data_IF_362558147377
#
_entry.id   IF_362558147377
#
_cell.length_a   1.000
_cell.length_b   1.000
_cell.length_c   1.000
_cell.angle_alpha   90.00
_cell.angle_beta   90.00
_cell.angle_gamma   90.00
#
_symmetry.space_group_name_H-M   'P 1'
#
loop_
_entity.id
_entity.type
_entity.pdbx_description
1 polymer ?
#
# COMPACT_ATOMS: atom_id res chain seq x y z
N UNK A 1 -1.94 13.53 4.67
CA UNK A 1 -1.84 12.52 3.14
C UNK A 1 -3.46 11.89 3.09
N UNK A 2 -4.20 12.25 2.12
CA UNK A 2 -5.30 10.84 2.27
C UNK A 2 -4.73 10.26 0.88
N UNK A 3 -5.28 9.34 1.02
CA UNK A 3 -5.26 7.76 -0.29
C UNK A 3 -7.04 7.53 -0.37
N UNK A 4 -7.09 7.34 -1.31
CA UNK A 4 -8.32 6.48 -1.52
C UNK A 4 -7.78 5.47 -2.85
N UNK A 5 -7.86 4.09 -2.94
CA UNK A 5 -7.56 3.48 -3.72
C UNK A 5 -8.55 1.86 -3.97
N UNK A 6 -8.36 1.54 -5.41
CA UNK A 6 -9.66 1.23 -5.67
C UNK A 6 -9.23 -0.44 -6.19
N UNK A 7 -9.73 -1.90 -5.71
CA UNK A 7 -9.33 -3.00 -6.40
C UNK A 7 -10.73 -3.40 -7.28
N UNK A 8 -10.61 -4.10 -8.17
CA UNK A 8 -11.73 -5.19 -8.59
C UNK A 8 -11.39 -6.08 -9.31
N UNK A 9 -12.30 -7.50 -9.18
CA UNK A 9 -11.90 -8.80 -9.62
C UNK A 9 -10.75 -9.05 -9.14
N UNK A 10 -10.38 -10.19 -9.74
CA UNK A 10 -8.78 -11.13 -9.63
C UNK A 10 -7.98 -11.63 -10.77
N UNK A 11 -6.69 -11.01 -9.87
CA UNK A 11 -5.77 -11.73 -11.03
C UNK A 11 -5.05 -12.62 -10.72
N UNK A 12 -4.55 -13.66 -11.30
CA UNK A 12 -3.68 -14.70 -11.31
C UNK A 12 -2.63 -14.69 -12.19
N UNK A 13 -1.28 -14.47 -11.70
CA UNK A 13 0.09 -13.92 -12.55
C UNK A 13 -0.17 -12.62 -13.17
N UNK A 14 -0.37 -12.67 -14.46
CA UNK A 14 -0.89 -11.51 -15.28
C UNK A 14 -2.23 -11.19 -15.96
N UNK A 15 -2.97 -12.56 -15.71
CA UNK A 15 -3.89 -12.64 -16.44
C UNK A 15 -5.54 -12.18 -15.64
N UNK A 16 -6.04 -11.26 -15.54
CA UNK A 16 -7.35 -11.25 -14.90
C UNK A 16 -8.73 -12.11 -14.83
N UNK A 17 -8.94 -13.12 -13.92
CA UNK A 17 -9.35 -14.26 -13.91
C UNK A 17 -11.11 -14.16 -13.30
N UNK A 18 -12.02 -14.98 -13.99
CA UNK A 18 -13.53 -14.90 -13.94
C UNK A 18 -13.34 -15.85 -12.17
N UNK A 19 -14.71 -15.78 -11.28
CA UNK A 19 -15.47 -16.49 -10.45
C UNK A 19 -15.11 -17.57 -10.47
N UNK A 20 -15.59 -18.47 -11.50
CA UNK A 20 -15.29 -19.80 -11.99
C UNK A 20 -14.42 -20.56 -12.03
N UNK A 21 -13.39 -19.61 -12.21
CA UNK A 21 -11.72 -19.92 -12.14
C UNK A 21 -11.33 -19.86 -10.72
N UNK A 22 -11.29 -18.79 -10.20
CA UNK A 22 -11.33 -18.94 -8.77
C UNK A 22 -11.74 -20.13 -7.76
N UNK A 23 -12.95 -20.38 -7.83
CA UNK A 23 -13.66 -21.87 -7.33
C UNK A 23 -13.25 -22.97 -7.79
N UNK A 24 -12.45 -22.88 -8.68
CA UNK A 24 -11.53 -24.03 -9.13
C UNK A 24 -10.11 -24.24 -8.43
N UNK A 25 -9.90 -23.14 -7.62
CA UNK A 25 -8.79 -23.27 -6.60
C UNK A 25 -8.36 -23.80 -5.16
N UNK A 26 -7.33 -24.88 -4.85
CA UNK A 26 -7.21 -25.29 -4.19
C UNK A 26 -7.65 -24.44 -2.67
N UNK A 27 -8.22 -24.72 -1.53
CA UNK A 27 -8.21 -23.82 -0.24
C UNK A 27 -7.08 -24.58 0.77
N UNK A 28 -6.25 -23.82 1.11
CA UNK A 28 -5.07 -23.92 2.09
C UNK A 28 -5.62 -24.73 3.48
N UNK A 29 -6.87 -24.23 3.61
CA UNK A 29 -7.45 -24.64 5.00
C UNK A 29 -8.04 -25.58 4.61
N UNK A 30 -8.23 -26.19 3.98
CA UNK A 30 -8.56 -27.71 3.68
C UNK A 30 -10.32 -28.01 3.61
N UNK A 31 -11.10 -27.32 4.16
CA UNK A 31 -12.64 -27.52 4.38
C UNK A 31 -13.17 -26.02 3.85
N UNK A 32 -14.08 -25.60 3.10
CA UNK A 32 -14.01 -26.82 1.35
C UNK A 32 -12.67 -26.71 0.75
N UNK A 33 -12.56 -27.55 0.04
CA UNK A 33 -11.16 -28.10 -0.43
C UNK A 33 -10.62 -27.15 -1.45
N UNK A 34 -11.67 -26.27 -1.98
CA UNK A 34 -11.45 -25.33 -3.07
C UNK A 34 -12.09 -23.99 -2.17
N UNK A 35 -11.37 -23.04 -3.26
CA UNK A 35 -12.67 -22.11 -2.74
C UNK A 35 -13.83 -21.62 -3.16
N UNK A 36 -14.48 -20.74 -1.93
CA UNK A 36 -15.97 -20.83 -2.38
C UNK A 36 -16.32 -19.01 -1.74
N UNK A 37 -15.47 -18.44 -1.62
CA UNK A 37 -15.97 -16.60 -1.75
C UNK A 37 -14.91 -16.13 -2.41
N UNK A 38 -15.24 -15.19 -3.48
CA UNK A 38 -14.58 -14.48 -4.46
C UNK A 38 -14.87 -12.89 -3.94
N UNK A 39 -13.89 -12.36 -3.72
CA UNK A 39 -13.60 -11.10 -3.79
C UNK A 39 -13.77 -9.91 -4.65
N UNK A 40 -14.72 -9.47 -4.90
CA UNK A 40 -15.48 -8.36 -6.30
C UNK A 40 -14.64 -6.88 -6.17
N UNK A 41 -14.68 -6.89 -5.08
CA UNK A 41 -14.64 -5.09 -5.21
C UNK A 41 -14.03 -4.71 -3.75
N UNK A 42 -12.69 -3.87 -3.51
CA UNK A 42 -11.93 -3.36 -2.50
C UNK A 42 -11.65 -2.18 -2.48
N UNK A 43 -11.86 -1.18 -1.81
CA UNK A 43 -12.02 -0.15 -1.53
C UNK A 43 -10.88 0.27 -0.50
N UNK A 44 -9.55 1.02 -0.37
CA UNK A 44 -8.83 1.32 0.69
C UNK A 44 -9.12 2.96 1.19
N UNK A 45 -9.07 3.26 2.01
CA UNK A 45 -8.87 4.53 2.19
C UNK A 45 -7.67 5.03 3.45
N UNK A 46 -6.96 5.42 3.06
CA UNK A 46 -5.54 5.85 3.69
C UNK A 46 -5.53 7.68 4.11
N UNK A 47 -5.50 8.11 5.29
CA UNK A 47 -5.62 9.09 5.67
C UNK A 47 -3.75 8.81 6.52
N UNK A 48 -3.16 9.62 6.53
CA UNK A 48 -1.67 9.78 7.10
C UNK A 48 -1.37 11.14 7.61
N UNK A 49 -1.51 11.43 9.04
CA UNK A 49 -0.81 12.51 9.62
C UNK A 49 0.68 12.39 9.68
N UNK A 50 1.71 13.11 9.33
CA UNK A 50 3.02 13.24 9.74
C UNK A 50 3.29 14.69 10.42
N UNK A 51 4.65 14.33 10.73
CA UNK A 51 5.70 16.03 11.32
C UNK A 51 7.19 15.57 11.05
N UNK A 52 7.33 16.51 10.50
CA UNK A 52 9.03 16.52 10.54
C UNK A 52 9.75 17.63 11.44
N UNK A 53 10.44 17.47 11.55
CA UNK A 53 11.43 18.53 12.65
C UNK A 53 12.90 18.41 11.93
N UNK A 54 13.85 19.42 11.26
CA UNK A 54 14.97 19.84 10.93
C UNK A 54 15.47 20.52 11.87
N UNK A 55 16.23 20.04 12.81
CA UNK A 55 17.40 20.50 13.71
C UNK A 55 18.53 21.68 13.00
N UNK A 56 19.36 20.84 12.08
CA UNK A 56 20.28 21.72 11.40
C UNK A 56 19.40 21.12 9.66
N UNK A 57 20.66 21.29 8.98
CA UNK A 57 20.88 21.05 7.55
C UNK A 57 20.91 19.58 6.98
N UNK A 58 21.56 18.54 7.90
CA UNK A 58 21.50 17.27 7.96
C UNK A 58 21.15 16.55 8.59
N UNK A 59 20.18 16.86 9.08
CA UNK A 59 19.36 15.45 9.60
C UNK A 59 17.87 16.15 9.52
N UNK A 60 17.20 15.80 9.48
CA UNK A 60 15.32 15.64 9.76
C UNK A 60 14.60 14.53 10.20
N UNK A 61 14.09 14.56 11.26
CA UNK A 61 13.36 13.80 12.28
C UNK A 61 12.17 13.96 11.41
N UNK A 62 11.40 12.15 11.54
CA UNK A 62 9.98 12.69 10.57
C UNK A 62 9.17 11.26 11.82
N UNK A 63 7.92 11.69 12.22
CA UNK A 63 7.15 10.85 12.92
C UNK A 63 5.70 10.68 11.61
N UNK A 64 4.84 9.23 11.87
CA UNK A 64 3.99 9.56 10.62
C UNK A 64 2.83 8.69 11.32
N UNK A 65 1.81 8.20 11.84
CA UNK A 65 0.37 8.05 12.15
C UNK A 65 -0.19 7.80 11.26
N UNK A 66 -1.27 6.58 10.84
CA UNK A 66 -1.71 6.18 9.66
C UNK A 66 -3.26 5.67 10.06
N UNK A 67 -4.28 6.35 9.65
CA UNK A 67 -5.25 5.54 9.91
C UNK A 67 -6.21 4.76 8.45
N UNK A 68 -6.66 3.79 8.51
CA UNK A 68 -7.13 2.97 7.34
C UNK A 68 -8.35 3.05 7.62
N UNK A 69 -9.09 2.94 6.31
CA UNK A 69 -10.38 2.17 6.30
C UNK A 69 -10.61 1.60 5.25
N UNK A 70 -10.92 0.44 5.32
CA UNK A 70 -10.67 -0.93 3.99
C UNK A 70 -12.16 -1.57 4.51
N UNK A 71 -12.76 -1.56 2.86
CA UNK A 71 -14.40 -2.43 2.47
C UNK A 71 -13.95 -2.99 1.33
N UNK A 72 -14.41 -4.74 1.84
CA UNK A 72 -14.33 -5.59 0.73
C UNK A 72 -15.43 -6.54 0.44
N UNK A 73 -16.06 -5.90 -0.89
CA UNK A 73 -17.54 -7.17 -1.12
C UNK A 73 -16.59 -8.15 -1.65
N UNK A 74 -17.42 -9.57 -1.43
CA UNK A 74 -17.20 -10.73 -1.73
C UNK A 74 -18.56 -11.52 -2.29
N UNK A 75 -18.86 -12.16 -3.34
CA UNK A 75 -19.72 -13.34 -3.20
C UNK A 75 -19.09 -14.59 -2.73
N UNK A 76 -20.68 -15.00 -2.24
CA UNK A 76 -20.08 -16.74 -1.44
C UNK A 76 -21.19 -17.48 -2.34
N UNK A 77 -20.00 -18.69 -2.57
CA UNK A 77 -20.76 -20.03 -3.21
C UNK A 77 -21.21 -21.42 -2.14
N UNK A 78 -21.98 -22.06 -2.68
CA UNK A 78 -22.54 -23.28 -1.99
C UNK A 78 -20.66 -24.13 -1.96
N UNK A 79 -20.83 -24.65 -1.05
CA UNK A 79 -19.77 -25.57 -0.50
C UNK A 79 -19.50 -26.74 -1.85
N UNK A 80 -21.02 -27.35 -1.92
CA UNK A 80 -20.95 -28.48 -2.91
C UNK A 80 -21.73 -28.31 -3.99
N UNK A 81 -22.63 -26.83 -4.29
CA UNK A 81 -23.77 -26.68 -5.50
C UNK A 81 -22.46 -25.86 -5.86
N UNK A 82 -21.86 -25.01 -5.56
CA UNK A 82 -21.31 -24.19 -6.49
C UNK A 82 -22.04 -23.09 -6.86
N UNK A 83 -23.24 -23.48 -6.64
CA UNK A 83 -24.43 -21.89 -6.86
C UNK A 83 -24.16 -20.53 -5.76
N UNK A 84 -24.39 -19.37 -6.21
CA UNK A 84 -24.07 -18.31 -5.97
C UNK A 84 -25.05 -18.11 -4.64
N UNK A 85 -24.87 -17.99 -3.29
CA UNK A 85 -25.61 -18.03 -1.92
C UNK A 85 -26.10 -16.43 -2.28
N UNK A 86 -25.33 -15.72 -2.51
CA UNK A 86 -25.11 -13.94 -1.68
C UNK A 86 -23.71 -13.69 -1.58
N UNK A 87 -24.08 -12.12 -1.47
CA UNK A 87 -22.82 -11.29 -1.22
C UNK A 87 -22.81 -10.64 -0.20
N UNK A 88 -22.20 -10.07 0.48
CA UNK A 88 -21.69 -9.36 1.54
C UNK A 88 -20.58 -8.53 1.56
N UNK A 89 -20.51 -7.56 2.54
CA UNK A 89 -19.12 -6.40 2.89
C UNK A 89 -18.66 -6.93 4.12
N UNK A 90 -17.54 -6.52 4.18
CA UNK A 90 -16.31 -6.86 5.11
C UNK A 90 -15.73 -5.75 4.97
N UNK A 91 -15.45 -5.09 6.67
CA UNK A 91 -15.03 -4.08 7.21
C UNK A 91 -14.43 -3.97 7.74
N UNK A 92 -12.79 -3.30 7.74
CA UNK A 92 -12.03 -2.96 8.90
C UNK A 92 -11.82 -1.45 8.93
N UNK A 93 -11.78 -0.91 10.00
CA UNK A 93 -11.19 0.93 10.53
C UNK A 93 -10.50 0.63 11.94
N UNK A 94 -9.42 1.70 11.30
CA UNK A 94 -8.68 1.85 12.63
C UNK A 94 -7.16 2.73 12.63
N UNK A 95 -6.48 3.01 13.71
CA UNK A 95 -5.12 2.98 13.28
C UNK A 95 -3.98 2.35 13.35
N UNK A 96 -3.44 2.02 12.06
CA UNK A 96 -2.32 1.80 11.30
C UNK A 96 -1.05 1.68 12.07
N UNK A 97 -0.07 1.14 11.09
CA UNK A 97 0.96 1.54 12.33
C UNK A 97 1.69 2.19 12.40
N UNK A 98 2.72 3.00 13.15
CA UNK A 98 3.27 4.13 13.00
C UNK A 98 4.76 4.21 12.86
N UNK A 99 5.51 4.87 12.05
CA UNK A 99 6.80 4.96 11.78
C UNK A 99 7.47 6.58 12.04
N UNK A 100 8.55 5.89 12.62
CA UNK A 100 9.66 6.77 13.12
C UNK A 100 10.66 7.03 12.46
N UNK A 101 11.57 7.82 12.28
CA UNK A 101 12.64 8.03 11.34
C UNK A 101 13.46 8.67 11.21
N UNK A 102 14.70 9.02 10.33
CA UNK A 102 15.41 10.23 9.91
C UNK A 102 15.54 10.56 8.66
N UNK A 103 15.39 11.73 7.73
CA UNK A 103 16.69 11.72 6.25
C UNK A 103 17.52 12.52 7.19
N UNK A 104 18.85 11.68 6.24
CA UNK A 104 20.22 12.47 6.61
C UNK A 104 20.31 12.58 5.04
N UNK A 105 20.92 14.39 4.91
CA UNK A 105 22.07 14.47 4.02
C UNK A 105 23.07 13.80 3.80
N UNK A 106 23.06 13.47 2.45
CA UNK A 106 24.28 12.48 1.74
C UNK A 106 25.12 13.69 1.19
N UNK A 107 24.69 15.28 1.13
CA UNK A 107 26.30 15.86 0.60
C UNK A 107 25.35 15.87 -0.81
N UNK A 108 26.35 17.01 -1.40
CA UNK A 108 26.02 17.42 -2.47
C UNK A 108 26.77 16.74 -3.71
N UNK A 109 25.96 16.50 -5.55
CA UNK A 109 26.90 16.06 -6.04
C UNK A 109 26.85 16.82 -7.26
N UNK A 110 27.81 17.32 -7.80
CA UNK A 110 28.16 18.38 -8.76
C UNK A 110 28.51 17.46 -9.68
N UNK A 111 28.07 16.69 -10.38
CA UNK A 111 29.25 16.39 -12.09
C UNK A 111 28.65 16.93 -13.07
N UNK A 112 29.10 17.08 -14.30
CA UNK A 112 28.83 17.27 -15.55
C UNK A 112 27.21 16.99 -15.35
N UNK A 113 26.94 15.81 -15.62
CA UNK A 113 25.85 15.10 -15.63
C UNK A 113 24.93 15.03 -14.72
N UNK A 114 25.33 14.89 -13.51
CA UNK A 114 24.29 14.69 -12.04
C UNK A 114 24.46 15.89 -11.09
N UNK A 115 23.48 16.59 -10.84
CA UNK A 115 23.91 17.57 -10.55
C UNK A 115 22.85 18.01 -9.58
N UNK A 116 22.79 17.68 -7.94
CA UNK A 116 21.57 17.50 -7.02
C UNK A 116 21.96 16.63 -6.11
N UNK A 117 21.02 16.67 -4.82
CA UNK A 117 21.38 16.14 -4.12
C UNK A 117 20.90 14.86 -3.10
N UNK A 118 21.51 13.56 -2.42
CA UNK A 118 21.47 12.55 -1.95
C UNK A 118 20.97 12.73 -0.96
N UNK A 119 19.60 11.95 -0.25
CA UNK A 119 19.35 11.31 1.09
C UNK A 119 19.34 9.96 1.42
N UNK A 120 19.67 9.96 2.53
CA UNK A 120 19.26 8.41 3.17
C UNK A 120 18.45 8.82 3.87
N UNK A 121 17.53 7.41 4.26
CA UNK A 121 16.73 7.49 5.09
C UNK A 121 16.34 6.52 5.51
N UNK A 122 16.61 6.59 6.97
CA UNK A 122 16.14 5.63 8.05
C UNK A 122 14.73 5.27 8.87
N UNK A 123 13.97 4.27 8.76
CA UNK A 123 12.73 4.66 9.25
C UNK A 123 12.26 3.38 9.88
N UNK A 124 11.86 2.64 11.19
CA UNK A 124 11.46 2.08 12.22
C UNK A 124 9.97 2.15 12.00
N UNK A 125 8.91 0.89 11.33
CA UNK A 125 7.83 1.01 11.96
C UNK A 125 7.15 0.11 12.76
N UNK A 126 6.62 0.64 13.94
CA UNK A 126 6.15 0.14 15.01
C UNK A 126 4.96 -0.26 14.70
N UNK A 127 4.42 -1.18 15.35
CA UNK A 127 3.31 -2.52 15.37
C UNK A 127 1.91 -2.02 15.83
N UNK A 128 1.46 -0.67 15.84
CA UNK A 128 0.75 -0.14 16.62
C UNK A 128 -1.07 -0.68 16.21
N UNK A 129 -1.20 -0.81 14.59
CA UNK A 129 -2.13 -1.21 13.55
C UNK A 129 -2.41 -2.76 14.32
N UNK A 130 -4.05 -3.00 14.60
CA UNK A 130 -4.21 -4.34 14.78
C UNK A 130 -4.07 -5.44 13.48
N UNK A 131 -3.79 -6.43 14.31
CA UNK A 131 -4.14 -7.52 12.97
C UNK A 131 -4.97 -8.84 13.90
N UNK A 132 -5.67 -8.37 14.17
CA UNK A 132 -6.91 -9.06 14.79
C UNK A 132 -8.01 -8.55 14.53
N UNK A 133 -8.56 -7.86 12.96
CA UNK A 133 -9.62 -7.34 12.38
C UNK A 133 -10.97 -8.68 12.37
N UNK A 134 -12.07 -8.70 12.83
CA UNK A 134 -13.02 -10.16 12.62
C UNK A 134 -14.15 -8.47 12.13
N UNK A 135 -14.93 -9.48 11.70
CA UNK A 135 -16.28 -8.93 10.20
C UNK A 135 -17.19 -10.41 10.55
N UNK A 136 -17.91 -9.44 10.07
CA UNK A 136 -19.41 -10.25 9.34
C UNK A 136 -18.84 -11.18 7.98
N UNK A 137 -19.28 -12.46 8.03
CA UNK A 137 -18.95 -13.04 6.71
C UNK A 137 -20.33 -14.04 6.61
N UNK A 138 -20.50 -14.35 5.28
CA UNK A 138 -21.28 -14.68 4.69
C UNK A 138 -20.68 -16.66 4.25
N UNK A 139 -21.21 -17.60 5.23
CA UNK A 139 -19.96 -18.80 4.54
C UNK A 139 -20.41 -19.80 3.47
N UNK A 140 -19.74 -20.55 3.28
CA UNK A 140 -20.55 -21.67 2.47
C UNK A 140 -21.42 -22.72 2.43
N UNK A 141 -22.11 -22.96 3.55
CA UNK A 141 -22.66 -22.79 4.17
C UNK A 141 -23.65 -22.79 3.96
N UNK A 142 -24.19 -21.28 3.98
CA UNK A 142 -25.24 -20.12 4.01
C UNK A 142 -25.38 -19.77 5.42
N UNK A 143 -24.60 -19.74 6.16
CA UNK A 143 -24.67 -19.10 7.42
C UNK A 143 -24.05 -17.83 7.51
N UNK A 144 -24.90 -16.93 8.44
CA UNK A 144 -23.96 -15.36 8.41
C UNK A 144 -23.22 -15.84 9.71
N UNK A 145 -21.79 -15.09 9.87
CA UNK A 145 -21.53 -15.77 11.36
C UNK A 145 -20.73 -14.16 11.27
N UNK A 146 -20.66 -13.50 12.42
CA UNK A 146 -19.94 -12.52 13.35
C UNK A 146 -18.70 -12.48 13.95
N UNK A 147 -17.93 -11.86 14.48
CA UNK A 147 -16.54 -12.68 14.74
C UNK A 147 -15.72 -13.12 14.02
N UNK A 148 -15.89 -13.34 12.82
CA UNK A 148 -14.54 -14.18 12.28
C UNK A 148 -13.79 -13.40 11.51
N UNK A 149 -12.18 -13.89 11.86
CA UNK A 149 -11.32 -13.29 11.55
C UNK A 149 -11.24 -12.93 10.45
N UNK A 150 -10.65 -11.48 9.69
CA UNK A 150 -10.75 -11.29 8.59
C UNK A 150 -9.50 -11.51 7.57
N UNK A 151 -9.47 -11.54 6.40
CA UNK A 151 -8.27 -12.14 5.98
C UNK A 151 -7.10 -10.48 5.51
N UNK A 152 -5.66 -11.10 5.71
CA UNK A 152 -4.38 -10.51 5.31
C UNK A 152 -5.21 -9.32 5.12
N UNK A 153 -5.21 -8.66 3.82
CA UNK A 153 -5.48 -7.37 3.54
C UNK A 153 -5.78 -6.27 4.59
N UNK A 154 -7.30 -7.19 5.20
CA UNK A 154 -8.17 -6.16 5.80
C UNK A 154 -7.49 -6.08 7.35
N UNK A 155 -5.89 -6.38 7.62
CA UNK A 155 -5.70 -6.29 9.09
C UNK A 155 -5.22 -5.19 8.83
N UNK A 156 -4.98 -3.92 9.64
CA UNK A 156 -4.80 -2.42 10.42
C UNK A 156 -3.10 -2.25 10.38
N UNK A 157 -2.15 -3.39 10.74
CA UNK A 157 -0.91 -3.43 10.79
C UNK A 157 -0.37 -4.39 10.22
N UNK A 158 0.87 -4.45 10.26
CA UNK A 158 1.56 -5.64 9.69
C UNK A 158 1.82 -6.48 11.18
N UNK A 159 2.12 -6.27 12.59
CA UNK A 159 2.09 -6.67 13.74
C UNK A 159 3.79 -6.64 14.28
N UNK A 160 4.44 -6.74 13.19
CA UNK A 160 6.02 -6.47 12.94
C UNK A 160 6.63 -5.61 13.17
N UNK A 161 8.04 -5.16 14.07
CA UNK A 161 8.72 -4.00 13.66
C UNK A 161 9.33 -4.16 11.88
N UNK A 162 9.05 -3.18 11.71
CA UNK A 162 9.96 -3.08 10.10
C UNK A 162 11.12 -1.75 10.05
N UNK A 163 12.18 -2.90 9.52
CA UNK A 163 12.70 -1.42 9.31
C UNK A 163 12.78 -0.97 7.73
N UNK A 164 12.54 0.34 7.45
CA UNK A 164 12.25 1.18 6.11
C UNK A 164 13.44 1.84 6.09
N UNK A 165 14.58 1.57 4.59
CA UNK A 165 15.72 1.77 4.58
C UNK A 165 15.05 2.69 3.27
N UNK A 166 15.84 3.98 2.60
CA UNK A 166 15.84 4.53 1.73
C UNK A 166 16.95 5.43 1.16
N UNK A 167 17.13 5.34 -0.29
CA UNK A 167 18.25 6.61 -0.76
C UNK A 167 17.46 6.76 -1.51
N UNK A 168 17.61 8.64 -1.64
CA UNK A 168 17.00 9.37 -2.49
C UNK A 168 17.67 10.43 -3.20
N UNK A 169 17.68 10.56 -4.32
CA UNK A 169 18.05 11.60 -5.42
C UNK A 169 16.83 12.81 -5.72
N UNK A 170 17.73 14.02 -5.81
CA UNK A 170 16.75 15.47 -6.16
C UNK A 170 17.70 15.51 -6.72
N UNK A 171 17.35 16.31 -8.35
CA UNK A 171 18.50 16.80 -9.28
C UNK A 171 17.95 18.47 -8.84
N UNK A 172 19.26 19.44 -8.88
CA UNK A 172 19.02 20.68 -9.04
C UNK A 172 18.24 21.36 -10.23
N UNK A 173 17.59 22.90 -10.15
CA UNK A 173 16.87 22.84 -11.16
C UNK A 173 17.33 22.89 -12.57
N UNK A 174 17.18 22.18 -13.48
CA UNK A 174 17.25 22.72 -14.80
C UNK A 174 15.98 23.19 -15.36
N UNK A 175 16.24 24.77 -15.48
CA UNK A 175 14.63 26.05 -15.95
C UNK A 175 13.84 25.46 -15.02
N UNK A 176 13.22 25.43 -15.37
CA UNK A 176 11.85 25.01 -14.93
C UNK A 176 11.67 23.12 -14.59
N UNK A 177 12.84 22.46 -14.59
CA UNK A 177 12.49 20.82 -14.54
C UNK A 177 13.26 20.56 -13.34
N UNK A 178 12.99 19.69 -12.84
CA UNK A 178 13.37 18.87 -11.75
C UNK A 178 13.16 16.84 -12.20
N UNK A 179 14.31 16.40 -11.50
CA UNK A 179 13.84 14.69 -11.72
C UNK A 179 14.33 14.45 -10.60
N UNK A 180 14.14 13.32 -9.72
CA UNK A 180 14.92 12.53 -8.78
C UNK A 180 14.58 11.15 -9.15
N UNK A 181 14.95 10.06 -8.42
CA UNK A 181 14.73 9.15 -8.32
C UNK A 181 15.02 8.50 -6.49
N UNK A 182 14.13 7.17 -6.01
CA UNK A 182 14.18 6.88 -4.87
C UNK A 182 14.32 5.35 -5.11
N UNK A 183 14.96 4.57 -3.73
CA UNK A 183 15.15 3.37 -3.58
C UNK A 183 14.53 3.17 -2.44
N UNK A 184 13.74 2.20 -1.74
CA UNK A 184 13.40 1.87 -0.88
C UNK A 184 12.94 0.63 -0.09
N UNK A 185 13.13 0.19 0.97
CA UNK A 185 13.01 -1.08 1.45
C UNK A 185 12.11 -1.15 2.88
N UNK A 186 11.08 -2.24 3.07
CA UNK A 186 10.40 -3.09 3.99
C UNK A 186 10.62 -4.20 3.73
N UNK A 187 11.56 -3.86 5.47
CA UNK A 187 12.37 -5.39 5.75
C UNK A 187 11.94 -5.44 7.44
N UNK A 188 10.76 -7.02 7.35
CA UNK A 188 10.07 -7.59 8.21
C UNK A 188 11.25 -8.28 9.49
N UNK A 189 11.26 -7.30 10.67
CA UNK A 189 12.36 -7.93 11.62
C UNK A 189 11.90 -9.24 11.97
N UNK A 190 10.91 -9.38 12.92
CA UNK A 190 10.33 -10.71 13.29
C UNK A 190 9.03 -11.26 12.68
N UNK A 191 8.72 -11.81 13.16
CA UNK A 191 7.17 -12.82 12.93
C UNK A 191 5.97 -12.13 14.35
N UNK A 192 4.85 -11.83 13.36
CA UNK A 192 4.20 -11.20 14.59
C UNK A 192 3.42 -12.53 15.63
N UNK A 193 2.62 -11.94 16.44
CA UNK A 193 1.84 -12.55 17.58
C UNK A 193 1.09 -13.24 17.19
N UNK A 194 0.69 -13.87 15.68
CA UNK A 194 -0.01 -14.54 14.94
C UNK A 194 0.44 -15.66 14.74
N UNK A 195 2.11 -15.64 14.27
CA UNK A 195 2.50 -16.61 13.86
C UNK A 195 2.98 -16.70 12.21
N UNK A 196 2.93 -15.17 11.86
CA UNK A 196 2.92 -14.70 10.26
C UNK A 196 4.02 -13.35 10.36
N UNK A 197 4.51 -13.61 9.20
CA UNK A 197 5.02 -11.68 8.86
C UNK A 197 4.72 -12.11 7.23
N UNK A 198 3.94 -10.63 6.73
CA UNK A 198 4.34 -10.32 5.04
C UNK A 198 5.78 -10.38 4.93
N UNK A 199 5.26 -10.62 3.39
CA UNK A 199 6.31 -10.40 3.08
C UNK A 199 7.09 -9.17 2.94
N UNK A 200 8.77 -9.11 2.71
CA UNK A 200 9.44 -7.94 2.57
C UNK A 200 9.29 -7.28 1.01
N UNK A 201 9.26 -6.12 1.40
CA UNK A 201 8.98 -4.98 0.06
C UNK A 201 10.33 -4.35 -0.21
N UNK A 202 10.58 -3.99 -1.97
CA UNK A 202 11.55 -3.48 -2.49
C UNK A 202 10.64 -2.74 -3.78
N UNK A 203 10.90 -1.11 -3.29
CA UNK A 203 10.45 -0.13 -4.58
C UNK A 203 11.22 0.64 -4.81
N UNK A 204 11.11 0.93 -6.55
CA UNK A 204 12.00 1.75 -7.10
C UNK A 204 10.90 3.08 -7.24
N UNK A 205 11.21 4.10 -7.40
CA UNK A 205 10.47 4.91 -8.33
C UNK A 205 11.70 5.94 -9.27
N UNK A 206 10.86 6.66 -10.19
CA UNK A 206 11.70 8.04 -10.91
C UNK A 206 10.80 8.78 -11.23
N UNK A 207 11.08 10.21 -10.51
CA UNK A 207 10.15 11.11 -11.36
C UNK A 207 11.01 12.43 -11.77
N UNK A 208 10.02 13.46 -12.71
CA UNK A 208 10.26 14.42 -13.60
C UNK A 208 9.24 15.41 -13.08
N UNK A 209 9.88 16.65 -12.75
CA UNK A 209 8.47 17.33 -12.63
C UNK A 209 8.77 19.01 -13.34
N UNK A 210 7.91 19.71 -14.01
CA UNK A 210 8.03 21.24 -14.17
C UNK A 210 7.19 21.85 -13.57
N UNK A 211 7.56 22.97 -13.23
CA UNK A 211 7.50 24.57 -12.67
C UNK A 211 6.37 24.79 -14.12
N UNK A 212 5.08 25.37 -13.83
CA UNK A 212 3.97 25.63 -14.91
C UNK A 212 3.89 26.90 -14.21
N UNK A 213 4.06 27.59 -13.35
CA UNK A 213 4.01 28.83 -12.63
C UNK A 213 4.69 29.12 -11.19
N UNK A 214 4.99 30.05 -10.76
CA UNK A 214 5.22 30.33 -9.55
C UNK A 214 4.96 29.33 -8.56
N UNK A 215 3.83 29.61 -8.43
CA UNK A 215 2.73 28.74 -7.22
C UNK A 215 2.62 27.36 -7.84
N UNK A 216 2.71 26.70 -8.98
CA UNK A 216 2.32 25.45 -9.41
C UNK A 216 3.27 24.55 -10.47
N UNK A 217 3.29 23.32 -10.17
CA UNK A 217 4.22 22.27 -11.16
C UNK A 217 3.60 21.29 -11.09
N UNK A 218 3.76 20.65 -12.61
CA UNK A 218 2.63 19.23 -12.68
C UNK A 218 4.28 18.13 -12.22
N UNK A 219 4.23 16.91 -11.80
CA UNK A 219 4.84 15.78 -12.07
C UNK A 219 4.21 14.31 -13.40
N UNK A 220 5.31 13.91 -13.20
CA UNK A 220 5.02 12.35 -13.74
C UNK A 220 5.87 11.40 -13.07
N UNK A 221 5.41 10.45 -12.65
CA UNK A 221 6.27 9.62 -11.56
C UNK A 221 5.97 7.76 -12.01
N UNK A 222 7.27 7.24 -12.32
CA UNK A 222 7.13 5.77 -12.53
C UNK A 222 7.75 5.31 -10.95
N UNK A 223 6.87 4.09 -10.64
CA UNK A 223 7.46 3.12 -9.45
C UNK A 223 7.19 2.20 -10.03
N UNK A 224 8.23 0.75 -9.34
CA UNK A 224 8.17 -0.64 -9.45
C UNK A 224 8.51 -1.04 -7.84
N UNK A 225 7.73 -1.92 -7.78
CA UNK A 225 7.50 -2.78 -6.66
C UNK A 225 7.63 -4.31 -6.68
N UNK A 226 8.26 -4.73 -5.73
CA UNK A 226 8.30 -6.07 -5.63
C UNK A 226 8.24 -6.64 -4.12
N UNK A 227 6.98 -7.35 -4.21
CA UNK A 227 6.68 -7.95 -2.77
C UNK A 227 7.02 -9.51 -2.57
N UNK A 228 7.77 -10.00 -1.76
CA UNK A 228 8.13 -11.10 -1.42
C UNK A 228 6.83 -11.79 -0.47
N UNK A 229 6.55 -13.27 -1.20
CA UNK A 229 5.09 -13.55 0.05
C UNK A 229 5.28 -13.76 1.27
N UNK A 230 3.81 -13.73 2.17
CA UNK A 230 3.86 -14.33 3.74
C UNK A 230 4.60 -15.53 4.13
N UNK A 231 4.75 -15.16 4.80
CA UNK A 231 5.50 -16.49 5.63
C UNK A 231 5.04 -16.68 7.26
N UNK A 232 4.58 -18.08 7.07
CA UNK A 232 3.72 -18.65 8.26
C UNK A 232 2.23 -17.86 8.10
N UNK A 233 1.27 -18.17 8.92
CA UNK A 233 -0.04 -18.16 8.99
C UNK A 233 -0.47 -18.16 10.27
N UNK A 234 -1.53 -17.24 10.38
CA UNK A 234 -2.60 -17.00 11.10
C UNK A 234 -3.94 -18.00 11.41
N UNK A 235 -3.99 -18.70 12.54
CA UNK A 235 -4.66 -20.36 12.63
C UNK A 235 -6.26 -19.78 12.81
N UNK A 236 -6.56 -18.25 13.07
CA UNK A 236 -7.75 -17.89 12.84
C UNK A 236 -8.39 -17.74 11.65
N UNK A 237 -7.31 -17.19 10.41
CA UNK A 237 -8.24 -16.77 9.09
C UNK A 237 -8.01 -18.42 8.14
N UNK A 238 -9.41 -18.52 8.61
CA UNK A 238 -10.00 -19.53 7.93
C UNK A 238 -10.58 -19.61 6.60
N UNK A 239 -10.93 -18.41 6.22
CA UNK A 239 -12.37 -18.50 5.26
C UNK A 239 -11.47 -18.65 3.43
N UNK A 240 -12.36 -19.92 2.90
CA UNK A 240 -12.25 -20.26 1.94
C UNK A 240 -12.25 -19.10 0.74
N UNK A 241 -11.15 -18.16 0.63
CA UNK A 241 -11.06 -16.86 0.05
C UNK A 241 -9.48 -16.51 -0.43
N UNK A 242 -9.21 -16.15 -1.95
CA UNK A 242 -8.08 -15.92 -2.23
C UNK A 242 -7.13 -15.16 -1.33
N UNK A 243 -7.64 -14.18 -0.58
CA UNK A 243 -6.72 -12.86 0.00
C UNK A 243 -6.58 -13.55 1.94
N UNK A 244 -7.50 -15.24 2.09
CA UNK A 244 -6.96 -15.59 3.15
C UNK A 244 -5.83 -16.74 2.54
N UNK A 245 -5.42 -16.89 1.38
CA UNK A 245 -4.47 -17.99 1.14
C UNK A 245 -2.75 -17.61 1.51
N UNK A 246 -2.39 -17.75 1.95
CA UNK A 246 -0.76 -17.10 2.31
C UNK A 246 0.26 -17.45 0.78
N UNK A 247 -0.27 -18.58 0.17
CA UNK A 247 1.07 -18.76 -1.21
C UNK A 247 0.38 -17.68 -2.17
N UNK A 248 -1.04 -17.11 -1.75
CA UNK A 248 -1.22 -15.80 -3.02
C UNK A 248 -0.99 -14.44 -2.74
N UNK A 249 -0.17 -14.36 -2.21
CA UNK A 249 0.72 -12.86 -1.33
C UNK A 249 1.82 -12.48 -2.18
N UNK A 250 2.19 -11.08 -2.19
CA UNK A 250 3.29 -10.55 -3.01
C UNK A 250 3.34 -10.70 -4.73
N UNK A 251 4.41 -9.81 -4.83
CA UNK A 251 3.94 -10.03 -6.59
C UNK A 251 5.15 -8.83 -7.11
N UNK A 252 4.61 -8.43 -8.00
CA UNK A 252 5.15 -7.45 -8.77
C UNK A 252 4.46 -6.29 -9.06
N UNK A 253 4.80 -5.19 -8.94
CA UNK A 253 3.53 -3.71 -9.79
C UNK A 253 4.19 -3.16 -10.02
N UNK A 254 3.88 -2.53 -11.07
CA UNK A 254 4.40 -0.78 -11.91
C UNK A 254 3.48 0.26 -11.77
N UNK A 255 3.20 0.97 -11.24
CA UNK A 255 2.55 2.26 -11.41
C UNK A 255 3.17 3.57 -12.31
N UNK A 256 2.21 4.40 -12.77
CA UNK A 256 2.29 5.43 -13.54
C UNK A 256 1.67 6.42 -12.61
N UNK A 257 2.13 7.65 -12.63
CA UNK A 257 1.54 8.53 -11.89
C UNK A 257 1.54 9.90 -12.16
N UNK A 258 0.82 10.70 -12.18
CA UNK A 258 0.60 12.17 -12.54
C UNK A 258 -0.04 12.92 -11.39
N UNK A 259 0.79 14.01 -10.99
CA UNK A 259 0.64 15.11 -10.21
C UNK A 259 0.57 16.70 -10.45
N UNK A 260 -0.25 17.14 -9.41
CA UNK A 260 0.20 18.93 -9.64
C UNK A 260 0.34 19.06 -8.21
N UNK A 261 1.32 20.16 -7.89
CA UNK A 261 1.12 21.04 -6.55
C UNK A 261 1.31 21.90 -6.66
N UNK A 262 0.65 22.71 -5.56
CA UNK A 262 0.70 24.19 -5.43
C UNK A 262 1.18 24.47 -4.18
N UNK A 263 2.29 25.32 -4.39
CA UNK A 263 2.53 25.83 -3.02
C UNK A 263 2.32 27.71 -2.81
N UNK A 264 1.94 28.03 -1.98
CA UNK A 264 1.17 29.00 -1.37
C UNK A 264 2.69 30.26 -1.10
N UNK A 265 2.80 31.33 -1.66
CA UNK A 265 4.04 32.06 -2.13
C UNK A 265 4.11 33.17 -0.77
N UNK A 266 2.55 33.95 -0.56
CA UNK A 266 2.62 35.10 0.24
C UNK A 266 1.65 34.77 0.87
N UNK A 267 1.51 35.85 1.90
CA UNK A 267 0.62 36.20 2.83
C UNK A 267 0.53 35.08 3.71
N UNK A 268 -0.96 34.72 4.24
CA UNK A 268 -1.73 33.71 5.12
C UNK A 268 -0.78 32.35 4.48
N UNK A 269 -1.04 32.07 3.19
CA UNK A 269 -0.66 30.90 2.56
C UNK A 269 0.96 30.33 1.87
N UNK A 270 1.70 31.59 3.16
CA UNK A 270 3.12 30.83 2.69
C UNK A 270 3.85 29.97 2.95
N UNK A 271 4.36 29.02 3.21
CA UNK A 271 4.99 27.96 3.42
C UNK A 271 3.78 26.57 3.60
N UNK A 272 2.41 26.94 2.62
CA UNK A 272 1.19 25.42 2.72
C UNK A 272 1.47 25.17 0.92
N UNK A 273 1.24 23.60 1.37
CA UNK A 273 1.99 23.38 -0.11
C UNK A 273 -0.14 22.11 -0.29
N UNK A 274 -0.03 22.20 -1.40
CA UNK A 274 -1.27 21.08 -1.75
C UNK A 274 -0.96 19.94 -2.89
N UNK A 275 -1.19 19.28 -3.09
CA UNK A 275 -0.89 18.19 -3.79
C UNK A 275 -1.90 17.44 -4.42
N UNK A 276 -2.16 17.20 -5.30
CA UNK A 276 -2.90 15.97 -6.04
C UNK A 276 -2.40 15.21 -6.87
N UNK A 277 -2.34 13.94 -6.98
CA UNK A 277 -1.70 12.73 -7.47
C UNK A 277 -2.49 11.58 -8.14
N UNK A 278 -3.15 11.45 -9.09
CA UNK A 278 -3.43 10.15 -10.07
C UNK A 278 -2.18 9.01 -10.02
N UNK A 279 -3.22 7.93 -9.13
CA UNK A 279 -1.92 6.57 -10.13
C UNK A 279 -2.70 5.54 -10.31
N UNK A 280 -2.35 4.85 -11.64
CA UNK A 280 -2.84 3.87 -12.40
C UNK A 280 -1.77 2.53 -12.82
N UNK A 281 -2.04 1.31 -12.42
CA UNK A 281 -0.87 0.15 -12.49
C UNK A 281 -0.71 0.18 -14.33
N UNK A 282 0.16 -0.01 -14.56
CA UNK A 282 0.75 -0.03 -16.04
C UNK A 282 1.11 -1.57 -16.07
N UNK A 283 1.65 -2.25 -14.86
CA UNK A 283 1.91 -4.10 -14.79
C UNK A 283 1.43 -4.41 -13.80
N UNK A 284 1.12 -5.68 -13.90
CA UNK A 284 0.90 -6.18 -12.52
C UNK A 284 0.97 -7.64 -12.64
N UNK A 285 1.46 -8.16 -11.28
CA UNK A 285 2.07 -9.56 -11.66
C UNK A 285 1.79 -10.30 -10.15
N UNK A 286 0.87 -11.09 -10.07
CA UNK A 286 0.39 -11.53 -8.56
C UNK A 286 1.02 -12.74 -8.33
N UNK A 287 2.07 -13.06 -7.29
CA UNK A 287 2.09 -14.75 -7.07
C UNK A 287 0.63 -15.31 -6.46
N UNK A 288 -0.15 -16.27 -6.67
CA UNK A 288 -1.33 -16.68 -7.16
C UNK A 288 -2.38 -15.96 -7.60
N UNK A 289 -3.55 -15.84 -6.64
CA UNK A 289 -4.91 -15.05 -7.05
C UNK A 289 -4.72 -13.63 -6.00
N UNK A 290 -4.84 -12.99 -6.64
CA UNK A 290 -5.15 -11.74 -5.79
C UNK A 290 -5.93 -10.52 -6.50
N UNK A 291 -6.55 -9.40 -5.81
CA UNK A 291 -7.39 -8.36 -6.24
C UNK A 291 -6.82 -7.59 -7.33
N UNK A 292 -7.38 -7.35 -8.41
CA UNK A 292 -6.59 -6.36 -9.22
C UNK A 292 -6.79 -5.03 -8.63
N UNK A 293 -5.24 -4.32 -9.03
CA UNK A 293 -5.33 -3.21 -8.33
C UNK A 293 -5.91 -2.13 -9.80
N UNK A 294 -7.00 -1.28 -9.70
CA UNK A 294 -7.13 -0.01 -10.70
C UNK A 294 -6.28 1.13 -10.44
N UNK A 295 -6.78 2.04 -9.50
CA UNK A 295 -6.08 3.74 -8.94
C UNK A 295 -6.23 3.75 -8.02
N UNK A 296 -5.52 4.75 -7.64
CA UNK A 296 -5.19 5.67 -6.19
C UNK A 296 -5.72 7.02 -6.47
N UNK A 297 -6.37 7.80 -6.26
CA UNK A 297 -6.69 9.56 -5.91
C UNK A 297 -5.48 10.07 -4.17
N UNK A 298 -4.71 10.27 -4.22
CA UNK A 298 -4.03 11.29 -3.07
C UNK A 298 -4.12 12.40 -3.24
N UNK A 299 -4.69 13.11 -1.89
CA UNK A 299 -4.66 14.74 -1.82
C UNK A 299 -3.20 14.53 -0.31
N UNK A 300 -2.76 15.49 -0.83
CA UNK A 300 -1.18 15.49 0.15
C UNK A 300 -2.13 17.27 0.63
N UNK A 301 -1.81 17.56 2.24
CA UNK A 301 -1.39 19.10 2.44
C UNK A 301 -0.21 18.51 3.21
N UNK A 302 0.46 19.95 3.22
CA UNK A 302 1.66 19.92 3.94
C UNK A 302 1.75 21.46 4.36
N UNK A 303 2.22 22.05 5.88
CA UNK A 303 2.43 23.33 5.79
C UNK A 303 4.11 23.31 6.44
N UNK A 304 4.94 24.03 5.95
CA UNK A 304 6.63 24.52 6.50
C UNK A 304 6.49 25.75 7.34
N UNK A 305 7.18 26.07 8.43
CA UNK A 305 7.05 26.98 8.95
C UNK A 305 8.66 27.38 10.05
#
# INVERSE_FOLDING_TARGET
RHMDMSMKGNLKGRHSIDDAQVLNLPNQHGSPAQLRVVPETMDMKMTMLGAMYAPNDEITFLAMAMQHETSMRLNTYGAMSRTLLGSFTSRSEGLGDTTLGALLAGGDVTQKYLNGTWHYGLALSIPTGSIQQTGRVLTPMNQQISGKRLPYPMQLGSGTYDFKPSLTFNSAAHGEWRYGGQVSGVVRLDDNSQGYRLGDKTNVQGWVSRRLAAFASASIRLDASYQDQLRGADSAITLPVPTAQTDFTGGELANLSVGFNFVGQHGIWAGHRLALEWTSAIHQKANGVQMEFQDTLTLGYQKAW
#
